data_IF_645217634183
#
_entry.id   IF_645217634183
#
_cell.length_a   1.000
_cell.length_b   1.000
_cell.length_c   1.000
_cell.angle_alpha   90.00
_cell.angle_beta   90.00
_cell.angle_gamma   90.00
#
_symmetry.space_group_name_H-M   'P 1'
#
loop_
_entity.id
_entity.type
_entity.pdbx_description
1 polymer ?
#
# COMPACT_ATOMS: atom_id res chain seq x y z
N UNK A 1 3.06 -15.89 -1.63
CA UNK A 1 3.87 -14.73 -1.93
C UNK A 1 4.98 -14.41 -2.66
N UNK A 2 5.58 -13.78 -3.82
CA UNK A 2 6.21 -13.87 -4.40
C UNK A 2 7.77 -12.94 -4.01
N UNK A 3 7.24 -11.53 -3.55
CA UNK A 3 8.49 -10.73 -3.01
C UNK A 3 7.83 -9.80 -2.07
N UNK A 4 8.49 -9.53 -1.43
CA UNK A 4 8.08 -7.82 -0.92
C UNK A 4 8.72 -6.51 -1.43
N UNK A 5 8.67 -6.06 -2.06
CA UNK A 5 9.18 -4.70 -2.87
C UNK A 5 9.25 -3.48 -1.62
N UNK A 6 10.19 -3.16 -1.18
CA UNK A 6 10.35 -1.40 -0.44
C UNK A 6 10.44 -0.37 -0.97
N UNK A 7 9.39 0.24 -1.45
CA UNK A 7 9.42 1.48 -1.99
C UNK A 7 9.86 2.93 -1.28
N UNK A 8 9.74 3.70 -1.93
CA UNK A 8 9.75 4.88 -1.28
C UNK A 8 8.20 5.97 -0.80
N UNK A 9 8.22 6.66 0.81
CA UNK A 9 7.24 7.36 0.78
C UNK A 9 7.54 8.68 1.02
N UNK A 10 8.33 9.30 -0.04
CA UNK A 10 8.53 10.62 -0.61
C UNK A 10 9.81 11.32 0.37
N UNK A 11 9.90 12.54 0.76
CA UNK A 11 11.16 12.99 1.16
C UNK A 11 10.57 13.90 2.50
N UNK A 12 9.36 13.31 3.46
CA UNK A 12 8.91 14.60 3.86
C UNK A 12 9.33 14.04 5.74
N UNK A 13 9.61 12.86 5.67
CA UNK A 13 11.01 12.53 6.74
C UNK A 13 12.47 12.20 6.69
N UNK A 14 12.91 12.55 5.84
CA UNK A 14 14.48 12.38 4.74
C UNK A 14 14.36 12.09 3.91
N UNK A 15 15.83 12.12 3.15
CA UNK A 15 15.66 11.79 1.45
C UNK A 15 16.03 9.95 1.56
N UNK A 16 15.68 9.22 2.79
CA UNK A 16 16.33 7.58 2.40
C UNK A 16 14.91 6.95 2.92
N UNK A 17 14.00 7.68 2.43
CA UNK A 17 12.82 6.37 2.92
C UNK A 17 12.70 5.43 2.22
N UNK A 18 13.06 4.76 1.28
CA UNK A 18 13.09 3.93 0.42
C UNK A 18 14.15 2.47 1.41
N UNK A 19 15.20 3.29 1.74
CA UNK A 19 16.08 2.39 2.53
C UNK A 19 15.69 2.51 3.88
N UNK A 20 14.74 3.23 4.68
CA UNK A 20 13.82 2.77 6.11
C UNK A 20 12.91 1.87 5.60
N UNK A 21 12.26 1.83 4.49
CA UNK A 21 11.16 0.93 4.08
C UNK A 21 11.82 -0.34 4.38
N UNK A 22 12.81 -0.47 3.68
CA UNK A 22 13.89 -1.64 3.72
C UNK A 22 14.36 -2.35 4.56
N UNK A 23 14.88 -1.79 5.66
CA UNK A 23 15.39 -2.02 7.05
C UNK A 23 13.74 -2.31 7.68
N UNK A 24 12.83 -1.66 7.77
CA UNK A 24 11.92 -2.33 8.37
C UNK A 24 10.96 -3.54 7.93
N UNK A 25 11.10 -3.32 6.76
CA UNK A 25 10.29 -4.53 6.09
C UNK A 25 11.58 -6.36 6.37
N UNK A 26 12.62 -5.73 6.20
CA UNK A 26 13.50 -6.60 6.92
C UNK A 26 13.40 -6.75 8.00
N UNK A 27 13.16 -6.02 9.08
CA UNK A 27 12.82 -6.11 10.71
C UNK A 27 11.67 -7.36 10.70
N UNK A 28 10.67 -6.64 10.06
CA UNK A 28 9.54 -7.65 10.29
C UNK A 28 9.53 -8.89 9.81
N UNK A 29 10.06 -9.24 9.00
CA UNK A 29 9.91 -10.55 8.16
C UNK A 29 11.19 -11.02 8.99
N UNK A 30 12.59 -10.67 9.63
CA UNK A 30 13.10 -11.50 10.34
C UNK A 30 12.22 -11.42 12.03
N UNK A 31 11.90 -10.67 12.34
CA UNK A 31 10.40 -11.20 13.43
C UNK A 31 9.36 -12.25 13.40
N UNK A 32 9.04 -12.31 12.10
CA UNK A 32 8.34 -13.50 11.86
C UNK A 32 9.14 -15.38 11.24
N UNK A 33 10.13 -14.94 11.49
CA UNK A 33 10.97 -15.82 11.15
C UNK A 33 11.00 -16.42 9.87
N UNK A 34 10.63 -15.56 8.91
CA UNK A 34 10.57 -15.45 7.21
C UNK A 34 11.97 -14.90 6.56
N UNK A 35 13.37 -14.85 7.44
CA UNK A 35 14.42 -14.44 6.51
C UNK A 35 14.83 -15.76 5.87
N UNK A 36 15.27 -15.47 4.71
CA UNK A 36 15.66 -16.02 3.44
C UNK A 36 14.42 -16.99 2.58
N UNK A 37 13.04 -16.77 3.13
CA UNK A 37 11.82 -17.74 2.35
C UNK A 37 11.06 -16.78 2.13
N UNK A 38 11.49 -15.44 1.97
CA UNK A 38 10.84 -14.36 1.25
C UNK A 38 12.11 -13.39 1.00
N UNK A 39 11.99 -12.93 -0.98
CA UNK A 39 12.59 -12.04 -0.96
C UNK A 39 12.21 -10.78 -1.00
N UNK A 40 13.29 -9.74 -0.19
CA UNK A 40 12.96 -8.13 0.12
C UNK A 40 13.47 -7.34 -1.43
N UNK A 41 12.95 -6.80 -2.10
CA UNK A 41 14.03 -5.95 -3.03
C UNK A 41 13.92 -4.43 -2.75
N UNK A 42 14.85 -3.62 -3.04
CA UNK A 42 14.47 -2.55 -2.51
C UNK A 42 14.25 -1.79 -3.96
N UNK A 43 12.97 -0.60 -3.86
CA UNK A 43 12.80 -0.40 -5.32
C UNK A 43 13.34 1.21 -5.28
N UNK A 44 12.36 1.98 -6.63
CA UNK A 44 13.25 3.11 -7.08
C UNK A 44 13.08 4.45 -5.35
N UNK A 45 14.40 4.95 -5.20
CA UNK A 45 14.60 5.59 -4.28
C UNK A 45 13.88 7.22 -4.46
N UNK A 46 13.51 7.89 -5.32
CA UNK A 46 12.53 8.82 -5.46
C UNK A 46 11.41 8.79 -6.74
N UNK A 47 10.81 9.85 -6.42
CA UNK A 47 9.66 9.84 -7.65
C UNK A 47 10.13 9.77 -8.95
N UNK A 48 8.98 10.01 -10.03
CA UNK A 48 9.67 9.72 -11.25
C UNK A 48 10.44 11.30 -12.11
N UNK A 49 9.12 12.35 -11.53
CA UNK A 49 9.90 13.84 -11.99
C UNK A 49 11.09 13.95 -11.29
N UNK A 50 11.39 13.45 -9.87
CA UNK A 50 12.73 13.78 -9.40
C UNK A 50 14.07 13.38 -10.63
N UNK A 51 13.75 11.82 -10.16
CA UNK A 51 15.01 10.93 -10.86
C UNK A 51 14.01 10.12 -12.21
N UNK A 52 13.91 10.50 -13.22
CA UNK A 52 12.95 9.70 -14.59
C UNK A 52 13.98 8.51 -15.10
N UNK A 53 15.27 8.59 -15.26
CA UNK A 53 15.92 7.65 -15.59
C UNK A 53 16.69 6.99 -14.36
N UNK A 54 16.13 7.05 -13.24
CA UNK A 54 17.05 6.11 -12.10
C UNK A 54 16.18 4.51 -12.63
N UNK A 55 17.27 3.87 -12.29
CA UNK A 55 17.20 2.13 -12.02
C UNK A 55 16.57 2.02 -10.91
N UNK A 56 15.32 0.62 -11.27
CA UNK A 56 15.22 -0.04 -10.21
C UNK A 56 14.63 -1.38 -10.24
N UNK A 57 15.67 -2.08 -9.34
CA UNK A 57 15.43 -3.29 -9.32
C UNK A 57 14.53 -4.35 -9.03
N UNK A 58 13.56 -3.49 -8.34
CA UNK A 58 12.00 -3.93 -7.93
C UNK A 58 11.33 -3.78 -9.39
N UNK A 59 11.09 -3.04 -9.96
CA UNK A 59 10.85 -2.63 -11.76
C UNK A 59 11.26 -4.02 -12.52
N UNK A 60 12.20 -4.27 -12.48
CA UNK A 60 12.95 -5.28 -13.18
C UNK A 60 12.38 -6.65 -12.96
N UNK A 61 12.27 -6.82 -11.75
CA UNK A 61 11.70 -7.96 -10.64
C UNK A 61 10.71 -7.96 -11.25
N UNK A 62 9.50 -6.76 -11.13
CA UNK A 62 8.35 -7.20 -11.71
C UNK A 62 7.84 -7.33 -13.34
N UNK A 63 9.24 -6.74 -14.07
CA UNK A 63 9.00 -7.55 -15.39
C UNK A 63 9.15 -8.86 -15.33
N UNK A 64 10.34 -9.59 -14.80
CA UNK A 64 10.43 -11.05 -14.94
C UNK A 64 9.32 -11.78 -14.53
N UNK A 65 8.94 -11.42 -13.13
CA UNK A 65 7.62 -12.40 -12.71
C UNK A 65 6.56 -11.96 -13.64
N UNK A 66 6.29 -10.83 -14.32
CA UNK A 66 4.88 -10.42 -15.00
C UNK A 66 5.09 -11.24 -16.27
N UNK A 67 6.38 -11.66 -16.77
CA UNK A 67 6.85 -12.17 -18.06
C UNK A 67 6.81 -13.76 -18.08
N UNK A 68 7.09 -14.49 -16.71
CA UNK A 68 7.01 -15.89 -16.84
C UNK A 68 6.02 -16.55 -17.00
N UNK A 69 5.99 -17.47 -17.54
CA UNK A 69 5.13 -18.71 -17.88
C UNK A 69 4.85 -19.06 -16.48
N UNK A 70 4.19 -18.72 -15.94
CA UNK A 70 2.98 -19.56 -14.80
C UNK A 70 1.40 -19.16 -15.00
N UNK A 71 0.97 -20.07 -14.79
CA UNK A 71 -0.48 -20.30 -15.35
C UNK A 71 -1.73 -19.84 -14.23
N UNK A 72 -0.74 -18.94 -13.18
CA UNK A 72 -1.61 -18.56 -12.23
C UNK A 72 -1.37 -16.93 -12.35
N UNK A 73 -2.01 -16.21 -11.88
CA UNK A 73 -2.33 -14.91 -12.17
C UNK A 73 -1.78 -14.28 -10.71
N UNK A 74 -0.61 -13.24 -11.69
CA UNK A 74 0.22 -12.46 -10.77
C UNK A 74 -0.83 -10.89 -10.34
N UNK A 75 -1.17 -11.19 -9.23
CA UNK A 75 -1.33 -9.78 -8.32
C UNK A 75 -0.14 -9.06 -7.46
N UNK A 76 -0.53 -7.53 -8.02
CA UNK A 76 -0.02 -7.05 -7.63
C UNK A 76 0.02 -5.82 -6.30
N UNK A 77 0.11 -5.97 -5.42
CA UNK A 77 -0.84 -4.91 -4.61
C UNK A 77 0.23 -4.04 -4.01
N UNK A 78 0.00 -2.86 -3.90
CA UNK A 78 0.60 -1.77 -3.94
C UNK A 78 -0.13 -0.81 -2.72
N UNK A 79 0.92 -0.20 -1.75
CA UNK A 79 0.23 0.47 -0.44
C UNK A 79 1.62 1.46 -0.09
N UNK A 80 2.10 1.56 -1.69
CA UNK A 80 3.07 2.65 -1.40
C UNK A 80 2.76 3.33 -2.66
N UNK A 81 3.62 4.59 -3.13
CA UNK A 81 3.51 5.61 -4.45
C UNK A 81 3.69 4.08 -5.58
N UNK A 82 2.89 4.27 -6.63
CA UNK A 82 2.86 3.44 -7.63
C UNK A 82 4.14 3.77 -8.85
N UNK A 83 5.22 4.19 -8.40
CA UNK A 83 7.10 4.62 -8.60
C UNK A 83 7.72 3.13 -9.67
N UNK A 84 7.50 2.19 -8.45
CA UNK A 84 8.01 0.69 -9.59
C UNK A 84 7.68 -0.12 -10.80
N UNK A 85 6.13 0.63 -10.31
CA UNK A 85 5.22 -0.24 -11.39
C UNK A 85 5.42 0.85 -12.52
N UNK A 86 5.26 2.09 -12.47
CA UNK A 86 5.21 3.25 -13.36
C UNK A 86 6.56 2.91 -14.17
N UNK A 87 7.56 2.79 -13.86
CA UNK A 87 8.91 2.46 -14.29
C UNK A 87 8.63 1.28 -15.13
N UNK A 88 8.39 -0.04 -14.05
CA UNK A 88 8.32 -1.08 -15.03
C UNK A 88 7.49 -1.30 -16.74
N UNK A 89 6.01 -0.62 -16.52
CA UNK A 89 5.51 -0.23 -17.69
C UNK A 89 5.99 0.26 -18.44
N UNK A 90 6.96 1.41 -18.23
CA UNK A 90 7.36 2.14 -19.08
C UNK A 90 8.95 1.31 -19.98
N UNK A 91 8.78 0.49 -19.44
CA UNK A 91 10.23 -0.26 -19.75
C UNK A 91 9.78 -1.56 -20.49
N UNK A 92 8.54 -1.99 -20.45
CA UNK A 92 7.80 -3.26 -20.51
C UNK A 92 6.51 -3.10 -20.39
N UNK A 93 5.58 -2.47 -21.60
CA UNK A 93 4.15 -2.41 -21.53
C UNK A 93 3.98 -3.55 -22.06
N UNK A 94 4.24 -4.84 -22.15
CA UNK A 94 3.20 -6.08 -21.91
C UNK A 94 2.58 -6.82 -20.97
N UNK A 95 3.40 -6.26 -19.98
CA UNK A 95 3.48 -7.01 -18.16
C UNK A 95 1.78 -6.41 -17.57
N UNK A 96 1.16 -5.17 -18.80
CA UNK A 96 -0.19 -4.63 -18.31
C UNK A 96 -0.98 -6.08 -18.78
N UNK A 97 -0.97 -6.91 -19.59
CA UNK A 97 -2.14 -8.04 -19.75
C UNK A 97 -1.44 -9.31 -18.84
N UNK A 98 -0.63 -9.45 -18.37
CA UNK A 98 -0.10 -10.22 -17.62
C UNK A 98 -0.06 -10.21 -16.67
N UNK A 99 -0.98 -9.35 -15.26
CA UNK A 99 -0.92 -8.70 -13.99
C UNK A 99 -2.02 -7.94 -13.55
N UNK A 100 -2.78 -7.82 -12.43
CA UNK A 100 -3.44 -7.08 -12.32
C UNK A 100 -3.00 -5.93 -11.03
N UNK A 101 -3.03 -4.92 -10.83
CA UNK A 101 -3.08 -4.12 -9.46
C UNK A 101 -3.67 -3.54 -8.69
N UNK A 102 -3.92 -3.92 -7.19
CA UNK A 102 -4.82 -3.61 -6.37
C UNK A 102 -3.83 -2.38 -5.60
N UNK A 103 -4.55 -0.62 -5.83
CA UNK A 103 -3.71 -0.03 -4.69
C UNK A 103 -4.27 0.62 -3.77
N UNK A 104 -3.92 0.70 -2.80
CA UNK A 104 -4.52 1.17 -1.34
C UNK A 104 -3.63 3.11 -1.51
N UNK A 105 -4.67 3.58 -2.55
CA UNK A 105 -4.52 5.08 -2.61
C UNK A 105 -5.22 5.71 -3.68
N UNK A 106 -5.39 6.94 -3.67
CA UNK A 106 -6.14 7.95 -4.70
C UNK A 106 -6.55 8.47 -3.46
N UNK A 107 -7.41 9.66 -4.19
CA UNK A 107 -7.97 10.98 -3.31
C UNK A 107 -9.93 10.95 -3.37
N UNK A 108 -10.47 11.22 -2.56
CA UNK A 108 -11.88 11.51 -2.69
C UNK A 108 -12.37 12.12 -4.36
N UNK A 109 -13.62 11.28 -4.92
CA UNK A 109 -14.13 11.70 -5.69
C UNK A 109 -15.42 12.90 -5.24
N UNK A 110 -15.58 13.74 -6.58
CA UNK A 110 -15.06 13.63 -7.41
C UNK A 110 -14.06 14.72 -7.53
N UNK A 111 -13.45 15.54 -6.95
CA UNK A 111 -13.00 16.99 -6.75
C UNK A 111 -11.76 16.51 -6.95
N UNK A 112 -11.38 15.75 -6.45
CA UNK A 112 -9.90 14.99 -5.35
C UNK A 112 -9.91 15.62 -3.91
N UNK A 113 -8.55 14.66 -3.66
CA UNK A 113 -7.93 15.58 -2.47
C UNK A 113 -6.74 15.32 -2.25
N UNK A 114 -6.18 15.80 -1.24
CA UNK A 114 -4.75 15.45 -0.66
C UNK A 114 -4.65 13.95 -0.10
N UNK A 115 -3.94 12.82 -0.67
CA UNK A 115 -3.80 11.41 -0.53
C UNK A 115 -2.36 11.38 -0.50
N UNK A 116 -1.78 10.93 0.83
CA UNK A 116 -0.23 10.43 0.84
C UNK A 116 0.66 9.83 -0.19
N UNK A 117 -0.20 8.49 -0.53
CA UNK A 117 0.59 7.91 -1.70
C UNK A 117 0.71 8.77 -3.42
N UNK A 118 -0.57 8.68 -3.92
CA UNK A 118 -0.33 9.89 -4.86
C UNK A 118 0.30 11.25 -4.49
N UNK A 119 0.23 11.83 -3.77
CA UNK A 119 1.45 12.98 -3.74
C UNK A 119 2.66 12.70 -3.51
N UNK A 120 3.40 11.48 -3.14
CA UNK A 120 4.64 11.35 -2.92
C UNK A 120 5.33 10.70 -4.73
N UNK A 121 4.29 10.70 -5.84
CA UNK A 121 3.97 10.12 -7.17
C UNK A 121 3.33 10.17 -7.93
N UNK A 122 2.44 11.61 -8.19
CA UNK A 122 1.45 11.56 -9.21
C UNK A 122 1.91 11.16 -10.61
N UNK A 123 3.22 11.41 -11.18
CA UNK A 123 3.29 11.10 -12.54
C UNK A 123 3.43 9.76 -12.46
N UNK A 124 4.03 8.67 -11.57
CA UNK A 124 3.70 7.99 -11.59
C UNK A 124 2.49 6.95 -11.65
N UNK A 125 1.60 7.78 -10.62
CA UNK A 125 0.56 7.07 -10.30
C UNK A 125 -0.57 7.49 -11.95
N UNK A 126 -0.43 8.57 -12.46
CA UNK A 126 -1.05 8.96 -13.79
C UNK A 126 -0.10 7.99 -15.19
N UNK A 127 0.95 7.76 -15.39
CA UNK A 127 1.31 6.72 -15.78
C UNK A 127 1.13 5.09 -15.56
N UNK A 128 0.36 4.85 -14.74
CA UNK A 128 -0.06 3.66 -14.12
C UNK A 128 -1.48 3.42 -14.85
N UNK A 129 -2.19 4.83 -14.76
CA UNK A 129 -3.89 4.73 -14.32
C UNK A 129 -4.18 4.93 -16.10
N UNK A 130 -3.19 5.20 -16.68
CA UNK A 130 -3.57 5.39 -18.15
C UNK A 130 -2.97 3.90 -18.91
N UNK A 131 -2.09 3.30 -18.29
CA UNK A 131 -1.42 1.96 -19.27
C UNK A 131 -2.65 1.11 -19.18
N UNK A 132 -2.85 0.10 -19.65
CA UNK A 132 -4.16 -0.82 -19.88
C UNK A 132 -4.14 -1.72 -18.70
N UNK A 133 -3.37 -1.88 -17.77
CA UNK A 133 -3.23 -2.70 -16.87
C UNK A 133 -4.46 -3.29 -15.55
N UNK A 134 -5.00 -4.01 -15.83
CA UNK A 134 -6.34 -4.50 -14.86
C UNK A 134 -6.24 -3.65 -13.55
N UNK A 135 -7.10 -2.58 -13.30
CA UNK A 135 -6.62 -1.94 -12.11
C UNK A 135 -8.03 -2.01 -10.91
N UNK A 136 -7.46 -1.74 -9.42
CA UNK A 136 -8.37 -2.04 -8.50
C UNK A 136 -8.05 -0.97 -7.54
N UNK A 137 -8.42 0.05 -7.49
CA UNK A 137 -8.33 1.15 -6.34
C UNK A 137 -8.95 1.18 -4.81
N UNK A 138 -8.50 1.34 -4.00
CA UNK A 138 -9.53 1.33 -2.58
C UNK A 138 -8.93 2.79 -2.02
N UNK A 139 -9.76 3.76 -2.41
CA UNK A 139 -9.14 5.28 -2.15
C UNK A 139 -9.55 5.61 -0.60
N UNK A 140 -9.35 6.93 -0.74
CA UNK A 140 -9.83 7.37 0.98
C UNK A 140 -11.25 6.99 1.21
N UNK A 141 -12.13 7.71 0.58
CA UNK A 141 -13.40 7.30 0.77
C UNK A 141 -13.54 5.61 1.50
N UNK A 142 -12.96 4.81 0.76
CA UNK A 142 -13.14 3.02 0.62
C UNK A 142 -12.41 2.84 2.30
N UNK A 143 -10.87 3.20 2.23
CA UNK A 143 -10.19 2.70 3.17
C UNK A 143 -10.21 3.75 4.87
N UNK A 144 -10.56 4.88 4.90
CA UNK A 144 -11.43 5.30 5.63
C UNK A 144 -11.82 4.59 6.97
N UNK A 145 -12.68 3.62 5.50
CA UNK A 145 -13.62 2.67 7.34
C UNK A 145 -12.59 1.42 7.79
N UNK A 146 -11.47 1.78 7.70
CA UNK A 146 -10.60 0.26 7.66
C UNK A 146 -10.19 0.95 9.55
N UNK A 147 -11.04 0.98 10.74
CA UNK A 147 -11.03 1.80 12.01
C UNK A 147 -10.37 0.39 12.47
N UNK A 148 -9.84 0.46 13.40
CA UNK A 148 -9.48 -0.44 14.68
C UNK A 148 -9.14 0.62 15.47
N UNK A 149 -9.88 0.06 17.29
CA UNK A 149 -9.08 0.20 18.32
C UNK A 149 -7.99 -0.25 18.64
N UNK A 150 -7.67 0.71 19.78
CA UNK A 150 -6.17 0.70 20.60
C UNK A 150 -6.45 -0.70 21.42
N UNK A 151 -7.57 -0.70 22.02
CA UNK A 151 -7.80 -1.96 22.86
C UNK A 151 -7.74 -3.14 22.10
N UNK A 152 -8.52 -3.48 20.50
CA UNK A 152 -8.36 -4.71 19.64
C UNK A 152 -6.86 -5.21 19.09
N UNK A 153 -6.45 -4.05 19.23
CA UNK A 153 -4.89 -4.01 18.93
C UNK A 153 -3.62 -4.76 20.39
N UNK A 154 -4.27 -3.94 21.17
CA UNK A 154 -3.66 -5.00 22.60
C UNK A 154 -4.03 -5.83 23.04
N UNK A 155 -5.33 -6.36 22.67
CA UNK A 155 -6.13 -7.92 23.34
C UNK A 155 -5.52 -8.70 22.10
N UNK A 156 -5.89 -8.11 21.05
CA UNK A 156 -5.02 -9.51 19.78
C UNK A 156 -4.34 -9.80 19.14
N UNK A 157 -3.60 -8.61 18.93
CA UNK A 157 -2.06 -8.35 18.25
C UNK A 157 -0.95 -8.15 18.95
N UNK A 158 -0.96 -8.00 20.27
CA UNK A 158 0.40 -8.02 21.40
C UNK A 158 0.30 -9.23 22.15
N UNK A 159 -0.63 -9.99 21.82
CA UNK A 159 -0.21 -11.07 22.52
C UNK A 159 0.33 -12.48 21.02
N UNK A 160 0.47 -11.92 19.83
CA UNK A 160 0.78 -12.92 19.01
C UNK A 160 2.13 -12.61 19.01
N UNK A 161 2.93 -12.82 19.76
CA UNK A 161 4.39 -13.08 19.69
C UNK A 161 5.46 -11.94 19.19
N UNK A 162 6.44 -12.06 19.15
CA UNK A 162 7.50 -10.69 19.25
C UNK A 162 6.96 -10.15 18.65
N UNK A 163 6.49 -10.59 16.82
CA UNK A 163 6.15 -9.31 15.64
C UNK A 163 4.86 -8.67 16.45
N UNK A 164 3.82 -9.24 16.52
CA UNK A 164 2.79 -8.58 17.06
C UNK A 164 2.79 -7.85 18.35
N UNK A 165 3.65 -8.12 19.35
CA UNK A 165 4.48 -7.11 20.60
C UNK A 165 4.98 -6.40 19.80
N UNK A 166 5.65 -6.05 18.98
CA UNK A 166 6.70 -5.13 18.46
C UNK A 166 5.85 -4.14 17.47
N UNK A 167 4.67 -4.93 16.74
CA UNK A 167 3.80 -4.16 15.70
C UNK A 167 3.09 -2.97 17.21
N UNK A 168 2.50 -3.62 17.82
CA UNK A 168 1.79 -3.30 18.59
C UNK A 168 2.57 -1.80 19.45
N UNK A 169 3.75 -2.03 19.80
CA UNK A 169 4.96 -0.81 20.28
C UNK A 169 4.91 0.40 19.82
N UNK A 170 5.29 -0.15 18.41
CA UNK A 170 5.51 0.69 17.56
C UNK A 170 4.34 1.77 17.16
N UNK A 171 3.22 1.74 17.26
CA UNK A 171 1.96 2.18 17.22
C UNK A 171 2.00 3.09 17.91
N UNK A 172 2.32 2.46 19.54
CA UNK A 172 2.05 3.13 20.98
C UNK A 172 3.32 4.21 20.86
N UNK A 173 3.99 4.20 20.59
CA UNK A 173 5.37 4.94 20.27
C UNK A 173 5.12 6.17 19.18
N UNK A 174 4.83 5.91 18.14
CA UNK A 174 4.12 6.43 17.20
C UNK A 174 3.00 7.55 17.95
N UNK A 175 1.79 7.27 18.25
CA UNK A 175 1.02 7.52 18.97
C UNK A 175 1.99 8.95 19.92
N UNK A 176 2.67 8.64 20.81
CA UNK A 176 3.26 9.22 21.93
C UNK A 176 4.24 10.66 20.77
N UNK A 177 5.07 9.94 19.72
CA UNK A 177 5.55 10.75 19.21
C UNK A 177 4.85 12.15 18.52
N UNK A 178 4.07 11.43 17.89
CA UNK A 178 2.94 12.53 17.21
C UNK A 178 2.33 13.19 17.90
N UNK A 179 2.13 12.98 19.10
CA UNK A 179 1.19 14.14 19.78
C UNK A 179 2.39 15.05 21.06
N UNK A 180 2.94 14.66 21.27
CA UNK A 180 4.66 15.28 21.88
C UNK A 180 5.38 16.32 21.16
N UNK A 181 5.50 16.36 19.67
CA UNK A 181 6.19 17.23 18.85
C UNK A 181 5.47 18.24 17.49
N UNK A 182 3.75 18.15 18.25
CA UNK A 182 2.94 18.86 17.07
C UNK A 182 3.28 18.49 15.60
N UNK A 183 3.37 17.10 15.60
CA UNK A 183 4.12 17.05 13.89
C UNK A 183 2.27 17.14 12.94
N UNK A 184 2.90 17.72 11.90
CA UNK A 184 2.37 17.56 10.43
C UNK A 184 1.21 16.90 10.49
N UNK A 185 0.91 15.65 11.21
CA UNK A 185 0.09 14.89 11.41
C UNK A 185 -0.58 15.23 12.55
N UNK A 186 -0.40 15.36 13.25
CA UNK A 186 -1.15 15.49 14.71
C UNK A 186 -1.89 17.19 14.57
N UNK A 187 -1.27 17.95 13.80
CA UNK A 187 -1.68 19.58 13.89
C UNK A 187 -2.67 19.85 12.74
N UNK A 188 -2.54 18.94 11.58
CA UNK A 188 -2.90 19.31 10.04
C UNK A 188 -3.99 18.01 9.88
N UNK A 189 -3.74 17.16 9.98
CA UNK A 189 -4.63 16.18 9.76
C UNK A 189 -5.47 15.65 11.08
N UNK A 190 -5.03 15.79 12.28
CA UNK A 190 -5.94 15.68 13.49
C UNK A 190 -5.85 14.03 13.67
N UNK A 191 -4.21 13.49 13.20
CA UNK A 191 -4.55 11.89 12.72
C UNK A 191 -2.93 11.39 13.78
N UNK A 192 -3.22 10.31 14.51
CA UNK A 192 -4.15 9.48 14.60
C UNK A 192 -5.01 9.81 15.93
N UNK A 193 -6.75 9.48 15.85
CA UNK A 193 -7.15 10.24 17.07
C UNK A 193 -6.91 9.14 18.41
N UNK A 194 -5.81 9.08 19.16
CA UNK A 194 -5.42 8.59 20.23
C UNK A 194 -5.65 6.91 20.53
N UNK A 195 -7.14 7.03 20.36
CA UNK A 195 -7.62 5.06 20.90
C UNK A 195 -7.69 4.73 19.43
N UNK A 196 -8.26 5.05 18.11
CA UNK A 196 -8.51 4.83 17.21
C UNK A 196 -7.44 5.24 16.10
N UNK A 197 -7.04 4.23 15.39
CA UNK A 197 -6.47 3.97 14.08
C UNK A 197 -7.17 3.43 12.91
N UNK A 198 -6.64 4.14 11.67
CA UNK A 198 -6.84 3.63 10.69
C UNK A 198 -5.84 2.79 9.68
N UNK A 199 -6.02 1.03 9.65
CA UNK A 199 -4.93 0.35 9.22
C UNK A 199 -5.16 0.39 7.96
N UNK A 200 -4.78 1.17 6.93
CA UNK A 200 -5.29 0.88 5.35
C UNK A 200 -4.73 0.29 5.03
N UNK A 201 -3.24 -0.17 4.83
CA UNK A 201 -2.98 -1.32 4.08
C UNK A 201 -2.97 -2.66 4.04
N UNK A 202 -3.82 -2.75 5.32
CA UNK A 202 -4.58 -4.57 5.26
C UNK A 202 -5.58 -4.56 4.55
N UNK A 203 -6.10 -3.73 4.00
CA UNK A 203 -7.23 -3.93 2.80
C UNK A 203 -6.68 -4.54 1.33
N UNK A 204 -5.71 -4.20 0.82
CA UNK A 204 -5.18 -4.38 -0.25
C UNK A 204 -4.70 -6.06 -0.44
N UNK A 205 -4.60 -6.87 0.79
CA UNK A 205 -3.92 -8.04 1.41
C UNK A 205 -5.29 -8.71 1.48
N UNK A 206 -6.16 -8.12 1.81
CA UNK A 206 -8.26 -8.74 2.07
C UNK A 206 -8.37 -8.77 0.43
N UNK A 207 -8.19 -7.70 -0.16
CA UNK A 207 -8.70 -7.90 -1.76
C UNK A 207 -7.66 -8.72 -2.36
N UNK A 208 -6.46 -9.08 -2.79
CA UNK A 208 -5.97 -9.87 -2.90
C UNK A 208 -6.32 -11.66 -2.69
N UNK A 209 -7.24 -11.91 -1.35
CA UNK A 209 -6.86 -13.23 -0.76
C UNK A 209 -8.85 -13.24 -1.63
N UNK A 210 -9.30 -12.43 -1.12
CA UNK A 210 -11.00 -12.17 -1.88
C UNK A 210 -11.35 -11.12 -2.55
N UNK A 211 -11.45 -10.96 -3.95
CA UNK A 211 -11.84 -9.66 -4.39
C UNK A 211 -13.21 -9.21 -4.05
N UNK A 212 -14.08 -9.51 -3.50
CA UNK A 212 -15.04 -8.90 -3.02
C UNK A 212 -15.91 -8.32 -4.37
N UNK A 213 -16.30 -9.59 -4.83
CA UNK A 213 -16.68 -9.13 -6.65
C UNK A 213 -18.06 -7.84 -6.56
N UNK A 214 -18.88 -7.68 -6.26
CA UNK A 214 -19.95 -7.37 -5.65
C UNK A 214 -19.86 -5.74 -5.44
N UNK A 215 -18.51 -5.08 -4.66
CA UNK A 215 -18.69 -3.88 -3.68
C UNK A 215 -17.63 -2.84 -4.20
N UNK A 216 -17.67 -3.02 -5.63
CA UNK A 216 -17.08 -1.77 -6.14
C UNK A 216 -18.15 -1.59 -7.40
N UNK A 217 -17.59 -0.30 -8.25
CA UNK A 217 -18.29 0.44 -9.42
C UNK A 217 -17.26 0.33 -10.16
N UNK A 218 -17.24 0.27 -11.71
CA UNK A 218 -16.64 0.61 -13.03
C UNK A 218 -16.82 2.36 -12.98
N UNK A 219 -15.87 2.90 -12.93
CA UNK A 219 -15.68 4.57 -13.09
C UNK A 219 -14.45 4.54 -14.31
N UNK A 220 -15.03 5.69 -15.01
CA UNK A 220 -13.56 6.05 -15.62
C UNK A 220 -12.35 6.55 -14.83
N UNK A 221 -11.01 5.78 -15.06
CA UNK A 221 -9.56 6.06 -15.18
C UNK A 221 -9.27 7.69 -14.71
N UNK A 222 -9.27 7.83 -13.90
CA UNK A 222 -9.02 9.65 -13.57
C UNK A 222 -7.52 9.69 -13.80
N UNK A 223 -7.21 11.01 -14.07
CA UNK A 223 -5.87 11.76 -14.26
C UNK A 223 -6.12 12.71 -13.25
N UNK A 224 -4.74 12.66 -12.59
CA UNK A 224 -4.39 13.64 -11.78
C UNK A 224 -3.64 14.96 -12.32
N UNK A 225 -4.16 16.24 -11.24
CA UNK A 225 -2.88 17.23 -11.12
C UNK A 225 -1.95 17.17 -10.49
N UNK A 226 -1.37 18.24 -10.50
CA UNK A 226 -0.08 18.12 -9.24
C UNK A 226 -0.44 18.72 -7.97
N UNK A 227 -1.80 19.51 -8.17
CA UNK A 227 -2.57 19.37 -6.66
C UNK A 227 -3.57 18.22 -6.52
N UNK A 228 -3.57 17.29 -7.13
CA UNK A 228 -4.53 16.01 -6.52
C UNK A 228 -5.65 16.28 -7.21
N UNK A 229 -5.98 17.57 -8.15
CA UNK A 229 -7.46 17.60 -8.45
C UNK A 229 -7.58 16.48 -9.76
N UNK A 230 -8.98 15.67 -9.91
CA UNK A 230 -9.29 15.05 -11.06
C UNK A 230 -9.68 15.43 -11.69
N UNK A 231 -9.40 15.06 -12.92
CA UNK A 231 -9.97 15.20 -14.60
C UNK A 231 -10.13 13.27 -14.95
N UNK A 232 -11.21 13.94 -15.54
CA UNK A 232 -12.11 12.05 -15.72
C UNK A 232 -12.91 12.53 -17.19
N UNK A 233 -12.02 11.91 -18.47
CA UNK A 233 -13.13 11.71 -19.90
C UNK A 233 -14.16 10.61 -19.66
N UNK A 234 -15.37 11.00 -20.15
CA UNK A 234 -16.72 9.75 -20.37
C UNK A 234 -15.63 8.87 -21.13
N UNK A 235 -14.93 8.77 -21.57
CA UNK A 235 -14.03 8.03 -22.82
C UNK A 235 -13.16 7.20 -22.10
N UNK A 236 -12.76 7.15 -20.84
CA UNK A 236 -11.41 6.87 -20.35
C UNK A 236 -11.80 5.28 -20.10
N UNK A 237 -11.10 4.33 -19.94
CA UNK A 237 -11.11 3.07 -19.84
C UNK A 237 -11.36 2.74 -18.40
N UNK A 238 -12.62 1.84 -17.61
CA UNK A 238 -13.31 2.01 -16.67
C UNK A 238 -12.37 1.08 -15.90
N UNK A 239 -12.10 1.66 -14.26
CA UNK A 239 -11.03 0.75 -13.43
C UNK A 239 -11.98 0.29 -12.28
N UNK A 240 -11.50 -0.58 -11.43
CA UNK A 240 -12.71 -1.01 -10.15
C UNK A 240 -12.44 -0.05 -8.85
N UNK A 241 -13.47 0.70 -8.67
CA UNK A 241 -13.13 1.43 -6.99
C UNK A 241 -14.30 1.04 -6.34
N UNK A 242 -13.47 0.17 -5.42
CA UNK A 242 -13.94 -0.40 -4.32
C UNK A 242 -15.12 1.01 -3.57
N UNK A 243 -15.93 0.30 -2.95
CA UNK A 243 -16.91 1.07 -2.03
C UNK A 243 -17.09 0.84 -1.17
N UNK A 244 -16.62 -0.12 -0.37
CA UNK A 244 -15.98 -0.65 1.07
C UNK A 244 -15.40 -2.07 1.21
N UNK A 245 -14.90 -2.09 2.35
CA UNK A 245 -13.67 -3.24 2.65
C UNK A 245 -14.46 -3.66 4.20
N UNK A 246 -14.50 -4.96 3.90
CA UNK A 246 -15.01 -5.14 5.98
C UNK A 246 -13.89 -5.36 6.54
N UNK A 247 -13.89 -4.30 7.60
CA UNK A 247 -12.20 -3.99 8.58
C UNK A 247 -12.69 -5.75 9.33
N UNK A 248 -13.89 -5.72 9.63
CA UNK A 248 -13.79 -7.15 10.82
C UNK A 248 -13.47 -8.70 9.60
N UNK A 249 -13.55 -8.79 7.96
CA UNK A 249 -13.04 -9.68 7.36
C UNK A 249 -11.50 -9.55 7.36
N UNK A 250 -10.74 -8.27 7.46
CA UNK A 250 -9.68 -8.43 7.46
C UNK A 250 -8.78 -8.28 8.39
N UNK A 251 -9.49 -7.78 9.85
CA UNK A 251 -8.99 -7.97 10.49
C UNK A 251 -8.83 -9.18 11.41
N UNK A 252 -9.88 -9.66 11.19
CA UNK A 252 -10.19 -11.00 12.17
C UNK A 252 -9.28 -12.05 11.26
N UNK A 253 -9.35 -12.31 10.02
CA UNK A 253 -8.12 -13.12 9.39
C UNK A 253 -6.98 -12.84 9.56
N UNK A 254 -7.08 -11.44 10.08
CA UNK A 254 -4.73 -11.19 10.05
C UNK A 254 -4.61 -11.54 11.51
N UNK A 255 -5.59 -11.15 12.74
CA UNK A 255 -4.94 -11.88 14.00
C UNK A 255 -5.18 -13.33 14.07
N UNK A 256 -6.14 -14.06 13.88
CA UNK A 256 -6.28 -15.35 13.63
C UNK A 256 -5.16 -16.21 12.98
N UNK A 257 -4.57 -15.38 11.68
CA UNK A 257 -3.10 -16.02 11.33
C UNK A 257 -2.31 -15.88 12.01
N UNK A 258 -1.83 -14.84 12.82
CA UNK A 258 -0.90 -14.39 13.42
C UNK A 258 -1.11 -15.26 15.04
N UNK A 259 -2.32 -15.29 15.41
CA UNK A 259 -2.47 -16.49 16.42
C UNK A 259 -2.37 -17.73 16.13
N UNK A 260 -2.46 -18.21 15.06
CA UNK A 260 -1.82 -19.67 14.75
C UNK A 260 -0.64 -19.75 14.78
N UNK A 261 0.46 -18.92 14.09
CA UNK A 261 1.43 -19.32 13.88
C UNK A 261 2.43 -18.91 14.95
N UNK A 262 1.95 -17.69 15.87
CA UNK A 262 2.53 -17.16 16.99
C UNK A 262 2.20 -16.64 18.36
N UNK A 263 0.74 -17.29 18.50
CA UNK A 263 -0.01 -17.62 19.55
C UNK A 263 0.39 -18.14 20.88
N UNK A 264 0.85 -19.31 20.60
CA UNK A 264 1.32 -20.24 22.11
C UNK A 264 2.84 -19.98 22.19
N UNK A 265 3.90 -19.05 21.85
CA UNK A 265 4.68 -18.31 21.80
C UNK A 265 5.60 -17.55 22.90
N UNK A 266 4.55 -17.66 24.15
CA UNK A 266 4.79 -16.97 25.61
C UNK A 266 5.47 -17.57 26.71
#
# INVERSE_FOLDING_TARGET
>A
MKTIIAAHFGELRGPNSMEESYAEICKIVDLMGFTGKVPVIKGAKRSIDKAPDQESASADFIIEEAMRDDPRPLICAFIRPLTDLAIAIKKEPRICGRMSVIWTGGPCFPDGSWEYNLNNDIDAANCVLLSDVPFSMINIECYDHMQISLAELQDRLSQCGKVGNYLFEQLIEGNYRNCANNSWQATRTQWPMGESWCIVDVSAVALALDPLHYNYEWKPVPFYSKDCHIFSERLARPIRFYNAIDPRYAYNDLFAKLKIVYGDQN
#
